data_IF_531876260630
#
_entry.id   IF_531876260630
#
_cell.length_a   1.000
_cell.length_b   1.000
_cell.length_c   1.000
_cell.angle_alpha   90.00
_cell.angle_beta   90.00
_cell.angle_gamma   90.00
#
_symmetry.space_group_name_H-M   'P 1'
#
loop_
_entity.id
_entity.type
_entity.pdbx_description
1 polymer ?
#
# COMPACT_ATOMS: atom_id res chain seq x y z
N UNK A 1 -18.83 -0.79 -31.66
CA UNK A 1 -18.77 -2.15 -31.59
C UNK A 1 -17.03 -2.38 -31.56
N UNK A 2 -16.00 -1.54 -30.34
CA UNK A 2 -16.51 -2.04 -29.01
C UNK A 2 -16.00 -0.80 -28.17
N UNK A 3 -16.54 -0.34 -27.07
CA UNK A 3 -16.14 0.70 -26.44
C UNK A 3 -15.16 0.12 -25.43
N UNK A 4 -13.73 0.31 -25.12
CA UNK A 4 -12.53 -0.04 -24.73
C UNK A 4 -12.74 0.11 -23.50
N UNK A 5 -13.73 -0.38 -22.49
CA UNK A 5 -13.77 -0.06 -20.82
C UNK A 5 -12.62 0.12 -20.30
N UNK A 6 -12.25 1.54 -20.19
CA UNK A 6 -10.99 2.17 -19.38
C UNK A 6 -11.82 1.89 -17.84
N UNK A 7 -10.87 1.01 -17.12
CA UNK A 7 -11.29 0.60 -15.92
C UNK A 7 -10.70 2.11 -15.39
N UNK A 8 -11.80 2.33 -14.02
CA UNK A 8 -11.57 3.81 -13.48
C UNK A 8 -10.54 3.83 -12.49
N UNK A 9 -9.73 2.41 -12.14
CA UNK A 9 -9.00 1.91 -11.72
C UNK A 9 -7.50 1.41 -11.76
N UNK A 10 -6.40 1.80 -11.87
CA UNK A 10 -5.38 0.72 -12.50
C UNK A 10 -4.96 0.30 -11.25
N UNK A 11 -4.73 -0.91 -10.68
CA UNK A 11 -4.26 -2.12 -9.65
C UNK A 11 -2.39 -1.91 -10.03
N UNK A 12 -1.88 -1.64 -8.75
CA UNK A 12 -0.82 -1.38 -8.72
C UNK A 12 -0.13 -2.86 -8.50
N UNK A 13 -0.83 -3.52 -7.49
CA UNK A 13 -0.40 -5.22 -6.57
C UNK A 13 -0.12 -5.66 -7.50
N UNK A 14 -0.13 -5.92 -9.18
CA UNK A 14 -0.33 -6.91 -9.66
C UNK A 14 1.08 -7.57 -10.13
N UNK A 15 2.10 -7.07 -9.59
CA UNK A 15 3.42 -7.26 -9.56
C UNK A 15 4.32 -8.09 -8.29
N UNK A 16 4.32 -9.31 -8.25
CA UNK A 16 4.60 -9.53 -6.92
C UNK A 16 6.30 -9.05 -6.97
N UNK A 17 6.48 -9.18 -5.31
CA UNK A 17 8.08 -9.08 -4.79
C UNK A 17 8.94 -10.06 -5.25
N UNK A 18 9.94 -10.27 -5.26
CA UNK A 18 11.52 -10.84 -5.54
C UNK A 18 11.54 -11.48 -4.28
N UNK A 19 11.31 -12.55 -4.09
CA UNK A 19 12.48 -13.31 -3.13
C UNK A 19 13.68 -12.69 -2.44
N UNK A 20 13.93 -12.17 -1.70
CA UNK A 20 14.90 -11.54 -1.08
C UNK A 20 15.46 -12.49 0.02
N UNK A 21 16.60 -13.23 0.43
CA UNK A 21 17.13 -13.91 1.58
C UNK A 21 17.40 -13.02 2.85
N UNK A 22 16.94 -11.62 2.53
CA UNK A 22 17.62 -10.35 3.81
C UNK A 22 16.00 -10.27 4.65
N UNK A 23 15.22 -10.79 3.17
CA UNK A 23 13.39 -10.91 3.91
C UNK A 23 13.56 -11.22 5.60
N UNK A 24 12.59 -10.68 6.91
CA UNK A 24 12.70 -10.73 8.04
C UNK A 24 11.32 -11.45 7.94
N UNK A 25 11.37 -12.70 8.51
CA UNK A 25 10.10 -13.56 9.10
C UNK A 25 9.70 -13.12 10.45
N UNK A 26 8.04 -12.82 10.32
CA UNK A 26 7.75 -12.21 11.37
C UNK A 26 7.24 -13.42 12.79
N UNK A 27 8.59 -13.31 13.48
CA UNK A 27 8.30 -14.68 14.31
C UNK A 27 7.40 -14.14 15.51
N UNK A 28 6.37 -14.74 15.66
CA UNK A 28 5.55 -14.22 16.66
C UNK A 28 5.72 -14.79 17.92
N UNK A 29 5.55 -15.31 18.81
CA UNK A 29 5.73 -15.82 20.09
C UNK A 29 4.48 -16.21 20.11
N UNK A 30 3.88 -17.07 19.42
CA UNK A 30 2.22 -17.68 20.04
C UNK A 30 2.37 -18.66 20.95
N UNK A 31 2.01 -17.81 22.10
CA UNK A 31 2.11 -18.26 23.67
C UNK A 31 0.76 -19.03 23.26
N UNK A 32 0.74 -20.62 23.13
CA UNK A 32 -0.28 -21.69 23.23
C UNK A 32 -1.26 -21.28 23.94
N UNK A 33 -0.90 -20.49 25.20
CA UNK A 33 -1.99 -20.15 25.97
C UNK A 33 -2.58 -18.77 25.28
N UNK A 34 -2.44 -18.07 24.36
CA UNK A 34 -3.34 -16.56 23.97
C UNK A 34 -3.98 -17.38 23.01
N UNK A 35 -5.19 -17.53 23.54
CA UNK A 35 -6.73 -17.97 22.82
C UNK A 35 -7.07 -16.14 22.00
N UNK A 36 -6.50 -16.76 20.89
CA UNK A 36 -7.28 -15.38 19.81
C UNK A 36 -8.42 -15.08 19.97
N UNK A 37 -9.08 -13.42 20.38
CA UNK A 37 -10.38 -13.11 20.55
C UNK A 37 -10.95 -13.65 19.16
N UNK A 38 -12.12 -13.82 19.16
CA UNK A 38 -13.34 -14.42 18.03
C UNK A 38 -13.55 -13.77 17.14
N UNK A 39 -13.12 -12.11 17.47
CA UNK A 39 -12.98 -11.32 16.16
C UNK A 39 -12.48 -10.17 16.67
N UNK A 40 -11.67 -9.18 16.32
CA UNK A 40 -11.13 -7.81 16.17
C UNK A 40 -11.38 -6.71 15.34
N UNK A 41 -11.83 -6.30 15.93
CA UNK A 41 -12.31 -4.23 14.97
C UNK A 41 -11.14 -3.80 15.65
N UNK A 42 -10.31 -2.86 14.76
CA UNK A 42 -9.28 -1.66 14.73
C UNK A 42 -10.04 -0.29 14.65
N UNK A 43 -11.24 -0.47 13.68
CA UNK A 43 -11.18 1.16 13.74
C UNK A 43 -12.21 2.13 14.66
N UNK A 44 -12.58 1.09 15.10
CA UNK A 44 -13.36 2.33 16.79
C UNK A 44 -12.57 2.95 17.40
N UNK A 45 -11.13 2.43 17.18
CA UNK A 45 -9.94 2.96 17.94
C UNK A 45 -8.93 3.73 17.18
N UNK A 46 -8.77 3.26 15.59
CA UNK A 46 -8.43 4.23 15.11
C UNK A 46 -8.76 4.20 13.55
N UNK A 47 -9.21 5.45 13.28
CA UNK A 47 -10.29 6.25 12.34
C UNK A 47 -9.45 7.04 11.26
N UNK A 48 -9.00 6.34 10.35
CA UNK A 48 -8.71 7.51 9.15
C UNK A 48 -9.32 7.72 8.38
N UNK A 49 -9.51 8.56 6.88
CA UNK A 49 -10.21 8.96 6.03
C UNK A 49 -9.63 7.89 4.96
N UNK A 50 -11.32 7.36 4.42
CA UNK A 50 -10.38 6.21 3.41
C UNK A 50 -9.98 7.13 2.08
N UNK A 51 -8.39 6.58 1.89
CA UNK A 51 -8.20 7.23 0.61
C UNK A 51 -8.22 6.57 -0.65
N UNK A 52 -9.15 7.70 -2.05
CA UNK A 52 -9.26 7.57 -2.91
C UNK A 52 -8.31 7.35 -4.09
N UNK A 53 -7.82 6.54 -4.71
CA UNK A 53 -6.48 5.71 -5.28
C UNK A 53 -6.57 6.31 -6.53
N UNK A 54 -7.66 6.52 -7.55
CA UNK A 54 -7.99 6.74 -8.74
C UNK A 54 -7.30 6.17 -9.77
N UNK A 55 -7.17 6.05 -11.03
CA UNK A 55 -6.53 5.09 -12.12
C UNK A 55 -4.98 5.38 -11.91
N UNK A 56 -3.94 5.87 -11.25
CA UNK A 56 -3.07 5.95 -11.03
C UNK A 56 -2.18 4.27 -10.63
N UNK A 57 -2.91 3.58 -9.83
CA UNK A 57 -2.20 2.29 -9.33
C UNK A 57 -1.48 2.76 -7.81
N UNK A 58 -2.27 3.70 -7.09
CA UNK A 58 -1.24 3.66 -6.01
C UNK A 58 -1.27 2.97 -4.93
N UNK A 59 -2.32 1.77 -5.26
CA UNK A 59 -2.48 1.06 -3.86
C UNK A 59 -1.74 0.68 -2.79
N UNK A 60 -0.03 0.37 -3.14
CA UNK A 60 0.64 0.07 -2.43
C UNK A 60 1.21 0.96 -1.76
N UNK A 61 1.16 2.72 -2.09
CA UNK A 61 1.79 3.99 -1.61
C UNK A 61 0.43 3.99 -0.42
N UNK A 62 -1.29 4.13 -0.75
CA UNK A 62 -2.13 4.20 0.06
C UNK A 62 -1.90 3.51 1.08
N UNK A 63 -1.95 2.10 1.14
CA UNK A 63 -2.09 0.90 1.97
C UNK A 63 -0.02 1.80 3.16
N UNK A 64 0.62 1.78 2.50
CA UNK A 64 1.66 2.37 3.43
C UNK A 64 1.59 3.67 4.00
N UNK A 65 0.79 4.65 3.80
CA UNK A 65 0.40 5.62 4.50
C UNK A 65 -0.57 5.35 5.06
N UNK A 66 -1.44 4.46 5.39
CA UNK A 66 -2.64 4.01 6.21
C UNK A 66 -2.08 3.45 7.50
N UNK A 67 -0.95 2.56 7.07
CA UNK A 67 -0.25 1.60 7.97
C UNK A 67 0.93 2.48 8.65
N UNK A 68 1.42 3.97 8.42
CA UNK A 68 2.04 5.07 9.07
C UNK A 68 1.49 5.34 10.15
N UNK A 69 0.20 6.36 9.43
CA UNK A 69 -1.02 6.44 10.59
C UNK A 69 -1.51 5.81 11.91
N UNK A 70 -1.60 4.94 11.21
CA UNK A 70 -1.93 3.67 12.29
C UNK A 70 -0.75 3.41 13.15
N UNK A 71 0.09 3.15 12.88
CA UNK A 71 1.54 3.23 13.73
C UNK A 71 1.97 4.70 14.56
N UNK A 72 1.33 5.88 13.85
CA UNK A 72 1.72 6.72 14.96
C UNK A 72 0.36 7.06 16.03
N UNK A 73 -1.06 6.18 15.66
CA UNK A 73 -1.34 6.53 16.73
C UNK A 73 -1.79 5.22 17.64
N UNK A 74 -1.52 4.70 17.31
CA UNK A 74 -0.83 3.29 18.82
C UNK A 74 0.07 3.51 19.27
N UNK A 75 0.94 4.18 18.63
CA UNK A 75 1.93 4.87 19.65
C UNK A 75 1.77 6.25 20.32
N UNK A 76 0.47 7.29 20.30
CA UNK A 76 0.13 8.16 20.86
C UNK A 76 1.09 9.35 20.50
N UNK A 77 1.75 8.92 19.00
CA UNK A 77 2.32 10.47 18.39
C UNK A 77 1.43 11.48 17.80
N UNK A 78 1.61 12.39 17.31
CA UNK A 78 1.29 13.46 16.27
C UNK A 78 0.54 12.46 14.92
N UNK A 79 -0.64 12.98 14.71
CA UNK A 79 -1.11 12.90 13.42
C UNK A 79 -0.32 13.38 12.33
N UNK A 80 -0.08 12.65 11.44
CA UNK A 80 1.24 13.23 10.03
C UNK A 80 0.11 12.49 8.70
N UNK A 81 -0.10 13.12 8.01
CA UNK A 81 -0.82 12.53 6.54
C UNK A 81 0.58 12.31 5.12
N UNK A 82 1.36 11.02 5.55
CA UNK A 82 2.09 11.15 4.27
C UNK A 82 1.85 11.32 2.91
N UNK A 83 2.64 11.79 2.36
CA UNK A 83 2.50 12.27 0.52
C UNK A 83 2.13 11.32 0.22
N UNK A 84 0.75 10.68 -0.01
CA UNK A 84 0.70 9.13 -1.39
C UNK A 84 1.27 9.36 -2.21
N UNK A 85 1.90 10.34 -3.39
CA UNK A 85 2.51 10.53 -4.54
C UNK A 85 3.62 10.61 -4.43
N UNK A 86 4.51 11.00 -3.11
CA UNK A 86 5.57 11.14 -3.06
C UNK A 86 6.31 9.42 -2.83
N UNK A 87 5.32 8.83 -1.57
CA UNK A 87 5.90 7.07 -1.79
C UNK A 87 5.82 6.38 -3.22
N UNK A 88 4.67 6.95 -4.10
CA UNK A 88 4.32 6.49 -5.32
C UNK A 88 5.73 6.74 -6.01
N UNK A 89 5.74 7.36 -5.82
CA UNK A 89 6.72 8.09 -7.03
C UNK A 89 8.48 7.75 -6.73
N UNK A 90 8.75 7.23 -6.02
CA UNK A 90 10.31 6.94 -4.69
C UNK A 90 9.93 5.00 -4.97
N UNK A 91 8.49 4.71 -4.71
CA UNK A 91 8.66 3.08 -5.42
C UNK A 91 8.96 2.80 -6.65
N UNK A 92 8.82 3.87 -7.87
CA UNK A 92 9.30 3.66 -9.17
C UNK A 92 10.11 3.63 -9.33
N UNK A 93 11.38 4.57 -8.83
CA UNK A 93 12.71 4.64 -8.78
C UNK A 93 13.23 3.53 -8.86
N UNK A 94 12.45 2.79 -7.61
CA UNK A 94 13.80 1.73 -7.14
C UNK A 94 13.11 0.05 -7.85
N UNK A 95 12.47 0.21 -9.08
CA UNK A 95 11.86 -0.47 -9.39
C UNK A 95 13.45 -0.99 -10.84
N UNK A 96 14.26 -0.57 -10.90
CA UNK A 96 15.74 -0.75 -11.43
C UNK A 96 15.99 -2.11 -10.67
N UNK A 97 16.23 -1.93 -9.38
CA UNK A 97 16.49 -2.97 -8.64
C UNK A 97 15.36 -4.45 -8.26
N UNK A 98 14.04 -3.60 -7.57
CA UNK A 98 12.68 -4.72 -7.00
C UNK A 98 11.94 -4.19 -7.55
N UNK A 99 10.74 -5.28 -7.80
CA UNK A 99 9.27 -5.19 -8.62
C UNK A 99 8.85 -4.24 -7.71
N UNK A 100 7.89 -3.24 -8.46
CA UNK A 100 6.90 -2.70 -8.00
C UNK A 100 5.74 -2.52 -9.06
N UNK A 101 4.38 -1.74 -8.85
CA UNK A 101 3.43 -1.19 -9.99
C UNK A 101 3.44 -0.86 -11.13
N UNK A 102 3.72 -1.93 -12.00
CA UNK A 102 3.78 -1.10 -13.69
C UNK A 102 2.97 -0.01 -14.16
N UNK A 103 3.88 1.26 -14.37
CA UNK A 103 3.16 2.54 -15.06
C UNK A 103 2.76 1.74 -16.48
N UNK A 104 2.01 1.62 -17.18
CA UNK A 104 1.71 1.09 -18.71
C UNK A 104 1.96 2.40 -19.25
N UNK A 105 3.23 2.54 -20.14
CA UNK A 105 3.18 3.61 -20.74
C UNK A 105 2.21 3.77 -22.04
N UNK A 106 1.62 2.79 -22.36
CA UNK A 106 0.52 3.14 -23.59
C UNK A 106 -0.75 3.66 -22.90
N UNK A 107 -0.77 4.07 -21.25
CA UNK A 107 -2.13 4.09 -20.54
C UNK A 107 -2.08 5.66 -20.45
N UNK A 108 -0.85 6.32 -19.89
CA UNK A 108 -0.70 7.56 -19.84
C UNK A 108 1.00 7.97 -20.58
N UNK A 109 0.81 8.97 -22.00
CA UNK A 109 1.72 9.62 -22.16
C UNK A 109 2.16 10.81 -21.34
N UNK A 110 3.10 10.45 -20.27
CA UNK A 110 3.91 11.69 -19.63
C UNK A 110 4.54 12.86 -20.99
N UNK A 111 3.67 13.79 -21.46
CA UNK A 111 5.06 14.99 -22.18
C UNK A 111 5.86 15.36 -21.69
N UNK A 112 6.88 15.03 -22.09
CA UNK A 112 8.13 15.63 -21.69
C UNK A 112 7.99 17.65 -21.52
#
# INVERSE_FOLDING_TARGET
MSEDAHLPYTFGWMIPDRHDPRDKVLGLSLDKSNTLPPSVDLRPKFHFPVYNQGAVGSCTANAACSAFRFELARKSLPDFDPSRLFVYYNSRDKKNEDTGPRFDSNRFPMNR
#
